data_IF_661392745768
#
_entry.id   IF_661392745768
#
_cell.length_a   1.000
_cell.length_b   1.000
_cell.length_c   1.000
_cell.angle_alpha   90.00
_cell.angle_beta   90.00
_cell.angle_gamma   90.00
#
_symmetry.space_group_name_H-M   'P 1'
#
loop_
_entity.id
_entity.type
_entity.pdbx_description
1 polymer ?
#
# COMPACT_ATOMS: atom_id res chain seq x y z
N UNK A 1 -15.77 -9.35 7.45
CA UNK A 1 -16.34 -9.24 8.47
C UNK A 1 -16.26 -7.98 9.38
N UNK A 2 -17.38 -7.55 9.95
CA UNK A 2 -17.90 -6.08 10.37
C UNK A 2 -18.35 -6.36 12.11
N UNK A 3 -17.01 -5.77 12.38
CA UNK A 3 -16.91 -5.34 13.74
C UNK A 3 -17.62 -3.75 14.62
N UNK A 4 -18.50 -4.01 15.29
CA UNK A 4 -18.98 -3.09 16.24
C UNK A 4 -18.26 -2.43 17.16
N UNK A 5 -18.45 -1.21 17.41
CA UNK A 5 -18.39 -0.27 18.99
C UNK A 5 -19.20 0.58 19.42
N UNK A 6 -19.66 0.77 20.55
CA UNK A 6 -20.91 1.59 21.07
C UNK A 6 -19.90 2.73 21.84
N UNK A 7 -18.24 2.81 22.22
CA UNK A 7 -17.69 3.88 22.66
C UNK A 7 -16.46 3.94 22.35
N UNK A 8 -16.16 5.03 22.16
CA UNK A 8 -14.78 5.35 21.74
C UNK A 8 -13.24 4.83 22.21
N UNK A 9 -13.39 3.76 24.09
CA UNK A 9 -12.75 3.17 24.47
C UNK A 9 -12.80 1.82 23.56
N UNK A 10 -13.96 0.91 23.53
CA UNK A 10 -14.54 0.09 22.62
C UNK A 10 -13.51 0.00 20.60
N UNK A 11 -13.88 1.35 20.54
CA UNK A 11 -13.31 1.34 18.89
C UNK A 11 -11.61 1.37 19.21
N UNK A 12 -11.08 1.96 20.38
CA UNK A 12 -9.46 1.60 20.34
C UNK A 12 -9.01 0.31 20.88
N UNK A 13 -9.56 -0.65 21.08
CA UNK A 13 -9.63 -1.95 21.69
C UNK A 13 -9.40 -2.52 20.12
N UNK A 14 -10.53 -2.12 19.53
CA UNK A 14 -10.45 -3.08 17.29
C UNK A 14 -10.20 -2.97 16.83
N UNK A 15 -9.65 -1.43 16.80
CA UNK A 15 -9.06 -0.92 15.38
C UNK A 15 -8.04 -1.71 14.50
N UNK A 16 -7.39 -2.20 15.81
CA UNK A 16 -5.96 -2.81 15.13
C UNK A 16 -6.71 -4.02 13.76
N UNK A 17 -8.05 -4.46 14.07
CA UNK A 17 -8.62 -5.55 13.44
C UNK A 17 -9.24 -5.19 11.44
N UNK A 18 -9.19 -3.48 11.95
CA UNK A 18 -10.23 -3.14 10.66
C UNK A 18 -9.57 -2.54 9.58
N UNK A 19 -9.61 -2.99 8.34
CA UNK A 19 -9.42 -2.75 6.92
C UNK A 19 -9.86 -1.27 7.02
N UNK A 20 -10.84 -0.68 7.51
CA UNK A 20 -11.54 0.63 7.54
C UNK A 20 -12.18 0.88 8.59
N UNK A 21 -12.34 2.16 8.99
CA UNK A 21 -13.20 2.29 10.36
C UNK A 21 -14.07 3.36 9.65
N UNK A 22 -15.43 3.18 9.93
CA UNK A 22 -16.21 4.31 10.02
C UNK A 22 -16.47 4.92 11.22
N UNK A 23 -16.36 6.17 11.77
CA UNK A 23 -16.28 6.65 13.11
C UNK A 23 -17.21 7.91 12.75
N UNK A 24 -17.96 7.74 13.96
CA UNK A 24 -19.12 9.40 14.42
C UNK A 24 -17.81 10.06 15.51
N UNK A 25 -17.98 11.49 14.97
CA UNK A 25 -17.63 12.35 15.88
C UNK A 25 -18.01 12.65 17.28
N UNK A 26 -19.58 12.19 16.89
CA UNK A 26 -20.77 12.65 18.45
C UNK A 26 -20.47 10.99 19.30
N UNK A 27 -19.99 10.69 19.77
CA UNK A 27 -19.98 9.21 20.78
C UNK A 27 -19.61 9.74 22.29
N UNK A 28 -20.02 8.57 23.12
CA UNK A 28 -20.41 9.34 24.52
C UNK A 28 -18.67 9.24 25.05
N UNK A 29 -18.89 9.83 26.32
CA UNK A 29 -17.53 9.93 26.88
C UNK A 29 -16.30 10.32 26.23
N UNK A 30 -15.86 9.97 25.26
CA UNK A 30 -14.52 9.95 24.18
C UNK A 30 -15.15 11.22 22.56
N UNK A 31 -15.02 11.64 22.28
CA UNK A 31 -15.16 12.44 21.04
C UNK A 31 -14.80 11.55 19.67
N UNK A 32 -14.94 11.35 18.85
CA UNK A 32 -14.42 10.54 17.93
C UNK A 32 -12.96 11.21 17.19
N UNK A 33 -13.15 12.41 17.41
CA UNK A 33 -11.62 13.17 17.05
C UNK A 33 -10.58 12.40 18.12
N UNK A 34 -11.19 12.60 19.57
CA UNK A 34 -10.21 12.26 20.41
C UNK A 34 -9.75 10.74 20.26
N UNK A 35 -10.64 9.82 19.29
CA UNK A 35 -10.36 8.55 19.10
C UNK A 35 -9.53 8.06 17.61
N UNK A 36 -9.67 9.11 16.70
CA UNK A 36 -8.60 9.53 15.94
C UNK A 36 -7.04 9.62 16.05
N UNK A 37 -7.42 10.62 16.85
CA UNK A 37 -5.71 11.14 17.22
C UNK A 37 -5.29 9.81 17.54
N UNK A 38 -5.84 9.06 18.89
CA UNK A 38 -4.94 7.90 19.38
C UNK A 38 -4.47 6.99 18.39
N UNK A 39 -5.72 6.56 17.43
CA UNK A 39 -5.12 5.92 15.95
C UNK A 39 -4.33 6.68 15.39
N UNK A 40 -3.88 7.03 15.06
CA UNK A 40 -3.00 7.80 14.26
C UNK A 40 -1.36 7.83 14.91
N UNK A 41 -1.51 7.90 16.30
CA UNK A 41 -0.17 7.37 16.72
C UNK A 41 0.10 6.34 16.55
N UNK A 42 -0.48 5.00 15.95
CA UNK A 42 0.23 3.55 15.88
C UNK A 42 0.02 3.18 14.79
N UNK A 43 -0.97 4.14 13.57
CA UNK A 43 -1.67 3.08 12.57
C UNK A 43 -2.43 4.26 11.51
N UNK A 44 -2.07 3.71 9.85
CA UNK A 44 -2.54 4.14 9.09
C UNK A 44 -4.12 3.70 8.35
N UNK A 45 -4.98 2.79 9.63
CA UNK A 45 -5.91 2.40 8.86
C UNK A 45 -6.64 3.76 8.59
N UNK A 46 -7.52 3.81 7.26
CA UNK A 46 -8.53 4.51 6.34
C UNK A 46 -9.38 4.93 7.37
N UNK A 47 -9.84 6.06 8.00
CA UNK A 47 -10.88 6.55 8.75
C UNK A 47 -11.69 7.51 7.73
N UNK A 48 -13.19 6.94 7.99
CA UNK A 48 -14.25 8.03 7.08
C UNK A 48 -14.29 8.43 8.32
N UNK A 49 -15.06 9.46 8.64
CA UNK A 49 -15.71 10.68 9.89
C UNK A 49 -16.76 10.59 9.18
N UNK A 50 -17.95 10.46 10.17
CA UNK A 50 -19.58 10.92 10.48
C UNK A 50 -19.41 12.19 11.49
N UNK A 51 -19.77 13.11 10.62
CA UNK A 51 -20.63 14.99 11.38
C UNK A 51 -21.86 14.55 10.93
N UNK A 52 -22.28 15.36 11.72
CA UNK A 52 -23.74 16.22 11.97
C UNK A 52 -23.31 17.50 11.34
N UNK A 53 -24.79 17.89 10.40
CA UNK A 53 -24.80 18.73 9.43
C UNK A 53 -24.74 19.87 9.69
N UNK A 54 -24.60 20.78 11.34
CA UNK A 54 -24.05 21.30 11.29
C UNK A 54 -22.83 21.97 12.74
N UNK A 55 -22.13 21.01 12.39
CA UNK A 55 -21.02 21.27 12.89
C UNK A 55 -19.80 22.36 12.07
N UNK A 56 -19.40 23.36 13.02
CA UNK A 56 -19.05 24.48 12.31
C UNK A 56 -17.68 24.24 11.43
N UNK A 57 -17.94 24.46 10.55
CA UNK A 57 -16.44 24.34 9.24
C UNK A 57 -15.03 24.42 10.31
N UNK A 58 -14.84 24.93 11.04
CA UNK A 58 -13.59 25.47 12.26
C UNK A 58 -13.66 24.41 12.67
N UNK A 59 -14.03 23.61 13.34
CA UNK A 59 -13.88 22.47 13.95
C UNK A 59 -13.58 21.01 12.93
N UNK A 60 -13.83 21.53 12.03
CA UNK A 60 -13.59 20.20 10.87
C UNK A 60 -12.29 20.39 10.21
N UNK A 61 -12.14 21.96 9.97
CA UNK A 61 -10.95 22.49 9.11
C UNK A 61 -9.57 22.07 9.75
N UNK A 62 -9.77 21.87 11.69
CA UNK A 62 -8.52 22.02 12.00
C UNK A 62 -8.24 20.09 12.12
N UNK A 63 -9.32 19.22 11.94
CA UNK A 63 -8.79 17.94 12.19
C UNK A 63 -8.75 17.20 10.36
N UNK A 64 -8.51 17.86 9.44
CA UNK A 64 -8.54 17.75 7.80
C UNK A 64 -7.14 16.81 7.73
N UNK A 65 -6.16 16.92 8.33
CA UNK A 65 -5.06 16.38 8.25
C UNK A 65 -4.87 15.06 8.77
N UNK A 66 -5.96 14.49 9.89
CA UNK A 66 -6.06 13.27 10.29
C UNK A 66 -7.31 12.10 9.79
N UNK A 67 -7.90 12.71 8.88
CA UNK A 67 -9.28 11.81 8.40
C UNK A 67 -8.85 11.99 7.34
N UNK A 68 -9.21 10.37 6.62
CA UNK A 68 -9.48 10.05 5.07
C UNK A 68 -10.56 10.34 4.29
N UNK A 69 -11.34 10.55 5.28
CA UNK A 69 -12.92 11.40 4.51
C UNK A 69 -13.38 11.32 5.31
N UNK A 70 -14.59 11.87 4.77
CA UNK A 70 -15.80 12.92 5.94
C UNK A 70 -17.23 12.73 5.06
N UNK A 71 -18.04 12.52 5.90
CA UNK A 71 -19.29 12.19 5.68
C UNK A 71 -20.68 12.84 6.08
N UNK A 72 -21.36 13.82 6.16
CA UNK A 72 -22.45 14.55 6.99
C UNK A 72 -23.78 13.50 7.08
N UNK A 73 -24.39 13.25 7.88
CA UNK A 73 -25.59 13.14 8.26
C UNK A 73 -26.46 14.14 8.07
N UNK A 74 -27.99 13.70 7.18
CA UNK A 74 -27.72 12.12 6.92
C UNK A 74 -27.27 11.83 6.05
N UNK A 75 -26.99 10.50 5.49
CA UNK A 75 -26.12 10.02 4.30
C UNK A 75 -27.13 8.82 3.69
N UNK A 76 -26.58 8.80 2.47
CA UNK A 76 -27.09 7.92 1.80
C UNK A 76 -26.44 6.55 1.96
N UNK A 77 -26.95 5.41 2.26
CA UNK A 77 -25.91 3.76 2.16
C UNK A 77 -25.07 3.38 1.18
N UNK A 78 -25.76 4.56 -0.46
CA UNK A 78 -25.01 4.01 -1.65
C UNK A 78 -23.89 4.51 -1.68
N UNK A 79 -24.03 6.20 -0.94
CA UNK A 79 -22.66 7.11 -1.10
C UNK A 79 -21.75 6.54 0.13
N UNK A 80 -22.00 6.24 1.18
CA UNK A 80 -21.36 5.25 2.11
C UNK A 80 -20.18 4.12 1.03
N UNK A 81 -21.23 3.07 0.81
CA UNK A 81 -20.41 2.29 0.18
C UNK A 81 -19.72 2.54 -0.74
N UNK A 82 -19.64 3.25 -1.62
CA UNK A 82 -18.66 3.78 -2.43
C UNK A 82 -17.45 4.78 -2.04
N UNK A 83 -17.50 5.52 -1.15
CA UNK A 83 -16.62 5.80 -0.11
C UNK A 83 -15.47 4.57 0.96
N UNK A 84 -16.32 3.80 1.17
CA UNK A 84 -15.60 2.38 1.43
C UNK A 84 -14.58 1.96 0.44
N UNK A 85 -15.24 1.46 -0.55
CA UNK A 85 -14.50 0.67 -1.27
C UNK A 85 -13.06 1.88 -1.78
N UNK A 86 -13.59 3.21 -2.33
CA UNK A 86 -12.25 4.07 -2.15
C UNK A 86 -11.45 4.53 -1.52
N UNK A 87 -12.00 4.14 -0.17
CA UNK A 87 -10.31 3.98 1.02
C UNK A 87 -10.03 2.85 0.68
N UNK A 88 -10.32 1.46 0.95
CA UNK A 88 -10.15 0.36 0.71
C UNK A 88 -9.06 0.43 -0.58
N UNK A 89 -9.25 0.64 -1.97
CA UNK A 89 -8.57 0.89 -3.02
C UNK A 89 -7.28 1.33 -2.44
N UNK A 90 -7.40 2.95 -2.29
CA UNK A 90 -6.61 3.34 -1.90
C UNK A 90 -5.07 2.99 -1.06
N UNK A 91 -5.74 1.88 0.17
CA UNK A 91 -4.88 0.93 1.25
C UNK A 91 -4.29 0.56 0.28
N UNK A 92 -5.11 -0.72 -0.60
CA UNK A 92 -4.35 -1.42 -1.41
C UNK A 92 -3.42 -1.14 -2.46
N UNK A 93 -3.74 0.06 -2.81
CA UNK A 93 -2.42 1.13 -3.75
C UNK A 93 -1.42 0.77 -3.36
N UNK A 94 -1.33 2.02 -1.96
CA UNK A 94 -0.32 1.73 -1.18
C UNK A 94 0.34 0.68 -0.83
N UNK A 95 -0.46 -0.42 -0.57
CA UNK A 95 0.36 -1.75 -0.46
C UNK A 95 1.10 -2.42 -1.46
N UNK A 96 -0.12 -2.13 -2.64
CA UNK A 96 1.15 -2.57 -4.05
C UNK A 96 2.39 -1.46 -4.31
N UNK A 97 2.05 -0.55 -3.60
CA UNK A 97 3.77 0.47 -4.24
C UNK A 97 4.68 -0.24 -3.50
N UNK A 98 4.36 -0.33 -2.04
CA UNK A 98 5.67 -1.37 -0.93
C UNK A 98 5.25 -2.62 -0.97
N UNK A 99 6.84 -3.27 -1.12
CA UNK A 99 7.34 -5.03 -1.33
C UNK A 99 8.00 -5.25 -0.24
N UNK A 100 8.00 -5.85 0.99
CA UNK A 100 8.62 -5.78 1.78
C UNK A 100 9.62 -7.75 1.77
N UNK A 101 9.92 -7.97 1.85
CA UNK A 101 10.71 -9.48 2.06
C UNK A 101 11.71 -9.56 3.20
N UNK A 102 11.75 -10.15 4.36
CA UNK A 102 13.29 -10.12 5.02
C UNK A 102 13.65 -8.88 5.65
N UNK A 103 14.78 -8.38 5.42
CA UNK A 103 15.10 -6.96 5.92
C UNK A 103 15.34 -6.17 4.11
N UNK A 104 14.64 -6.76 3.18
CA UNK A 104 14.53 -5.84 1.79
C UNK A 104 13.15 -5.47 1.59
N UNK A 105 13.43 -4.00 1.62
CA UNK A 105 11.96 -3.32 1.33
C UNK A 105 12.01 -2.28 -0.21
N UNK A 106 11.03 -2.52 -0.86
CA UNK A 106 11.15 -1.08 -2.27
C UNK A 106 9.87 -0.59 -2.27
N UNK A 107 10.02 0.85 -2.23
CA UNK A 107 8.42 1.29 -2.55
C UNK A 107 9.04 1.36 -4.28
N UNK A 108 7.86 0.54 -5.16
CA UNK A 108 7.78 1.19 -6.36
C UNK A 108 7.59 2.69 -6.97
N UNK A 109 6.51 3.45 -6.39
CA UNK A 109 6.04 4.36 -6.42
C UNK A 109 7.31 5.71 -6.43
N UNK A 110 8.55 5.31 -5.46
CA UNK A 110 9.12 6.42 -5.12
C UNK A 110 10.75 5.94 -6.10
N UNK A 111 10.43 4.57 -6.41
CA UNK A 111 11.55 4.24 -7.40
C UNK A 111 12.82 3.90 -5.83
N UNK A 112 12.88 3.54 -4.31
CA UNK A 112 13.50 2.98 -3.65
C UNK A 112 13.07 1.97 -3.19
N UNK A 113 14.72 1.47 -3.01
CA UNK A 113 14.56 0.20 -1.98
C UNK A 113 16.23 0.50 -1.37
N UNK A 114 15.79 -0.66 -0.27
CA UNK A 114 16.41 -0.68 0.84
C UNK A 114 16.60 -2.35 1.50
N UNK A 115 17.60 -2.11 1.85
CA UNK A 115 18.14 -3.22 2.87
C UNK A 115 18.94 -3.13 3.99
N UNK A 116 18.18 -3.58 5.20
CA UNK A 116 18.72 -3.36 6.67
C UNK A 116 18.35 -1.70 6.93
N UNK A 117 17.73 -0.97 6.20
CA UNK A 117 17.64 0.68 6.10
C UNK A 117 18.63 1.05 5.74
N UNK A 118 19.35 0.54 5.04
CA UNK A 118 20.54 1.32 4.08
C UNK A 118 19.82 1.24 2.77
N UNK A 119 20.13 2.44 2.07
CA UNK A 119 19.77 2.83 0.90
C UNK A 119 20.52 1.45 -0.76
N UNK A 120 19.37 0.55 -0.80
CA UNK A 120 20.46 0.01 -1.93
C UNK A 120 20.34 0.49 -3.24
N UNK A 121 20.40 1.75 -3.79
CA UNK A 121 20.74 1.97 -4.78
C UNK A 121 20.33 1.90 -6.02
N UNK A 122 19.45 1.34 -6.24
CA UNK A 122 18.80 0.80 -7.01
C UNK A 122 18.07 1.53 -8.27
N UNK A 123 18.86 1.00 -9.69
CA UNK A 123 18.35 1.29 -10.50
C UNK A 123 16.79 2.12 -10.93
N UNK A 124 16.19 2.46 -12.05
CA UNK A 124 14.82 2.48 -12.17
C UNK A 124 14.59 1.04 -12.93
N UNK A 125 14.85 0.53 -13.53
CA UNK A 125 14.96 -0.52 -14.16
C UNK A 125 14.73 -2.05 -13.28
N UNK A 126 16.07 -1.95 -12.05
CA UNK A 126 15.84 -3.01 -11.52
C UNK A 126 14.64 -3.02 -10.55
N UNK A 127 14.30 -1.56 -10.21
CA UNK A 127 12.87 -1.34 -9.30
C UNK A 127 11.62 -1.83 -10.08
N UNK A 128 11.68 -1.46 -11.82
CA UNK A 128 10.53 -1.95 -12.69
C UNK A 128 10.64 -3.67 -13.31
N UNK A 129 11.59 -4.01 -12.90
CA UNK A 129 11.90 -5.67 -12.84
C UNK A 129 11.30 -6.63 -11.71
N UNK A 130 11.75 -5.86 -10.77
CA UNK A 130 11.22 -6.19 -9.86
C UNK A 130 10.13 -6.29 -9.49
N UNK A 131 9.35 -5.30 -9.81
CA UNK A 131 8.21 -5.03 -9.90
C UNK A 131 7.16 -5.83 -10.43
N UNK A 132 7.87 -5.54 -11.93
CA UNK A 132 6.89 -7.06 -12.83
C UNK A 132 6.80 -8.41 -12.63
N UNK A 133 8.02 -8.57 -11.60
CA UNK A 133 8.20 -10.15 -10.92
C UNK A 133 7.35 -10.47 -10.14
N UNK A 134 7.12 -9.22 -9.43
CA UNK A 134 6.10 -9.35 -7.71
C UNK A 134 4.26 -9.38 -8.12
N UNK A 135 4.35 -8.61 -9.31
CA UNK A 135 2.92 -8.24 -9.21
C UNK A 135 2.24 -9.99 -10.24
N UNK A 136 3.52 -10.32 -10.64
CA UNK A 136 2.85 -11.96 -11.55
C UNK A 136 3.31 -12.65 -10.77
N UNK A 137 3.83 -12.97 -9.46
CA UNK A 137 4.04 -14.55 -8.72
C UNK A 137 3.71 -15.58 -9.53
N UNK A 138 4.93 -16.51 -9.28
CA UNK A 138 5.00 -17.59 -10.27
C UNK A 138 4.93 -18.07 -11.08
N UNK A 139 4.71 -16.68 -12.32
CA UNK A 139 4.78 -16.74 -13.43
C UNK A 139 6.17 -16.75 -13.81
N UNK A 140 6.46 -17.36 -14.97
CA UNK A 140 7.96 -17.25 -15.69
C UNK A 140 7.98 -16.28 -16.68
N UNK A 141 9.06 -15.35 -16.65
CA UNK A 141 9.11 -14.61 -17.76
C UNK A 141 10.16 -14.67 -18.36
N UNK A 142 10.35 -15.05 -19.85
CA UNK A 142 11.65 -15.40 -20.46
C UNK A 142 12.20 -13.64 -20.28
N UNK A 143 13.28 -13.83 -21.40
CA UNK A 143 14.18 -12.44 -21.11
C UNK A 143 13.31 -11.78 -22.02
N UNK A 144 12.92 -12.26 -23.11
CA UNK A 144 12.52 -11.21 -24.54
C UNK A 144 11.28 -10.96 -23.65
N UNK A 145 10.64 -11.09 -23.46
CA UNK A 145 9.02 -10.68 -23.00
C UNK A 145 9.29 -9.52 -21.75
N UNK A 146 10.48 -10.04 -20.50
CA UNK A 146 10.87 -8.60 -20.40
C UNK A 146 10.80 -7.54 -20.77
N UNK A 147 11.76 -7.69 -21.64
CA UNK A 147 12.10 -6.85 -22.43
C UNK A 147 11.29 -6.17 -23.03
N UNK A 148 10.52 -6.67 -23.91
CA UNK A 148 9.03 -6.23 -24.14
C UNK A 148 8.19 -5.53 -23.56
N UNK A 149 8.26 -6.01 -22.82
CA UNK A 149 7.21 -5.45 -21.24
C UNK A 149 7.85 -3.67 -20.75
N UNK A 150 8.85 -3.75 -20.06
CA UNK A 150 9.94 -2.92 -20.00
C UNK A 150 10.69 -2.12 -20.85
N UNK A 151 10.79 -2.10 -22.14
CA UNK A 151 11.72 -1.16 -22.98
C UNK A 151 10.85 -0.76 -23.99
N UNK A 152 10.73 0.52 -24.79
CA UNK A 152 10.32 0.78 -25.71
C UNK A 152 10.69 0.56 -27.12
N UNK A 153 10.66 0.28 -28.56
CA UNK A 153 10.94 -0.09 -29.57
C UNK A 153 12.21 0.01 -29.83
N UNK A 154 12.19 1.90 -29.42
CA UNK A 154 13.60 2.54 -29.55
C UNK A 154 15.03 2.28 -29.15
N UNK A 155 15.01 1.46 -27.57
CA UNK A 155 16.24 1.51 -27.12
C UNK A 155 16.04 0.05 -26.62
N UNK A 156 16.00 -1.05 -27.33
CA UNK A 156 15.57 -2.44 -27.26
C UNK A 156 16.93 -2.87 -26.70
N UNK A 157 17.34 -3.47 -25.46
CA UNK A 157 18.73 -4.03 -25.13
C UNK A 157 18.82 -5.38 -25.57
N UNK A 158 19.81 -5.67 -25.63
CA UNK A 158 20.42 -7.02 -25.62
C UNK A 158 19.80 -7.80 -24.46
N UNK A 159 19.42 -9.27 -24.63
CA UNK A 159 18.94 -10.38 -23.86
C UNK A 159 19.90 -10.25 -22.28
N UNK A 160 21.03 -10.31 -22.59
CA UNK A 160 22.30 -10.52 -21.29
C UNK A 160 21.93 -9.50 -20.17
N UNK A 161 20.95 -8.16 -21.11
CA UNK A 161 21.35 -7.06 -19.66
C UNK A 161 19.92 -7.72 -18.90
N UNK A 162 19.29 -8.18 -18.68
CA UNK A 162 18.32 -8.72 -18.15
C UNK A 162 18.92 -9.91 -16.81
N UNK A 163 19.77 -10.92 -17.13
CA UNK A 163 20.85 -11.10 -16.56
C UNK A 163 21.29 -10.06 -15.57
N UNK A 164 22.07 -9.26 -15.84
CA UNK A 164 22.69 -8.21 -14.92
C UNK A 164 21.72 -7.28 -14.06
N UNK A 165 20.78 -7.00 -14.75
CA UNK A 165 19.81 -6.87 -13.44
C UNK A 165 19.46 -7.61 -12.31
N UNK A 166 19.15 -9.11 -12.58
CA UNK A 166 18.58 -9.95 -11.99
C UNK A 166 19.75 -10.36 -10.75
N UNK A 167 21.09 -10.07 -11.42
CA UNK A 167 22.12 -10.69 -10.80
C UNK A 167 22.41 -9.06 -9.57
N UNK A 168 22.04 -8.16 -10.21
CA UNK A 168 22.08 -6.76 -9.34
C UNK A 168 21.10 -6.78 -7.93
N UNK A 169 19.65 -7.18 -8.10
CA UNK A 169 18.90 -7.20 -7.89
C UNK A 169 19.07 -8.66 -6.85
N UNK A 170 19.64 -9.70 -6.66
CA UNK A 170 19.76 -10.72 -5.53
C UNK A 170 21.37 -10.20 -4.80
N UNK A 171 21.88 -9.19 -5.60
CA UNK A 171 22.79 -8.62 -4.64
C UNK A 171 22.86 -7.60 -3.58
N UNK A 172 21.91 -6.75 -4.48
CA UNK A 172 21.75 -5.63 -3.62
C UNK A 172 20.61 -5.63 -2.20
N UNK A 173 19.67 -6.55 -2.65
CA UNK A 173 18.48 -6.42 -1.85
C UNK A 173 18.76 -8.58 -0.92
N UNK A 174 19.35 -9.32 -1.10
CA UNK A 174 19.95 -10.15 -0.75
C UNK A 174 19.21 -11.25 -1.26
N UNK A 175 18.05 -11.06 -2.38
CA UNK A 175 17.14 -11.90 -2.59
C UNK A 175 17.35 -13.22 -3.30
N UNK A 176 16.67 -14.37 -2.90
CA UNK A 176 16.89 -15.99 -2.88
C UNK A 176 15.27 -16.27 -3.81
N UNK A 177 14.56 -15.53 -3.14
CA UNK A 177 13.04 -15.64 -4.50
C UNK A 177 12.99 -15.79 -5.85
N UNK A 178 13.66 -14.78 -6.46
CA UNK A 178 13.82 -14.80 -7.58
C UNK A 178 14.35 -16.02 -8.46
N UNK A 179 13.87 -16.79 -9.04
CA UNK A 179 14.37 -17.93 -9.69
C UNK A 179 14.90 -18.13 -11.15
N UNK A 180 15.81 -18.81 -11.43
CA UNK A 180 16.61 -18.87 -12.68
C UNK A 180 15.68 -20.27 -13.18
N UNK A 181 14.80 -20.13 -14.08
CA UNK A 181 14.50 -21.18 -15.14
C UNK A 181 15.08 -21.30 -16.20
N UNK A 182 16.16 -22.14 -16.00
CA UNK A 182 17.06 -22.42 -17.17
C UNK A 182 16.55 -23.00 -19.01
N UNK A 183 17.56 -22.15 -19.29
CA UNK A 183 16.85 -21.75 -20.74
C UNK A 183 15.36 -21.27 -21.09
N UNK A 184 14.66 -20.52 -20.01
CA UNK A 184 14.05 -19.51 -20.20
C UNK A 184 13.63 -18.53 -20.37
N UNK A 185 14.08 -18.23 -18.33
CA UNK A 185 13.72 -17.17 -17.59
C UNK A 185 14.12 -17.36 -16.41
N UNK A 186 13.50 -16.10 -16.50
CA UNK A 186 12.89 -15.51 -14.23
C UNK A 186 11.32 -16.04 -13.99
N UNK A 187 11.30 -16.13 -12.60
CA UNK A 187 10.36 -16.59 -12.07
C UNK A 187 10.49 -15.77 -10.67
N UNK A 188 9.54 -14.59 -9.73
CA UNK A 188 9.32 -14.70 -8.73
C UNK A 188 8.67 -15.72 -7.92
N UNK A 189 8.99 -16.78 -6.52
CA UNK A 189 8.37 -17.47 -5.62
C UNK A 189 8.00 -16.18 -4.87
N UNK A 190 6.34 -16.81 -4.45
CA UNK A 190 5.92 -15.91 -2.65
C UNK A 190 6.08 -17.35 -1.80
N UNK A 191 6.42 -17.20 -0.72
CA UNK A 191 6.59 -17.88 0.20
C UNK A 191 5.67 -18.09 0.92
#
# INVERSE_FOLDING_TARGET
>A
MVLTATSGEEALEKYTKADVIILDIMLPKMSGIEVLRRIRQTSDVPVLMLTALHDEPTQVASFDELADDYMSKPFSLVILEKRIKALLRRQQSVKKTLWQRDLASVDFAAYQGFYDDNDAHLKPKEVQLLKLLVDNPNMVWSRQAIIDKLWRDDEVPFDRVIDVYIKNLRKKLHLDCIITVKGVGYRYEES
#
